data_IF_787845172744
#
_entry.id   IF_787845172744
#
_cell.length_a   1.000
_cell.length_b   1.000
_cell.length_c   1.000
_cell.angle_alpha   90.00
_cell.angle_beta   90.00
_cell.angle_gamma   90.00
#
_symmetry.space_group_name_H-M   'P 1'
#
loop_
_entity.id
_entity.type
_entity.pdbx_description
1 polymer ?
#
# COMPACT_ATOMS: atom_id res chain seq x y z
N UNK A 1 -28.38 -12.21 -25.57
CA UNK A 1 -27.13 -12.38 -24.15
C UNK A 1 -26.58 -11.45 -24.66
N UNK A 2 -26.18 -10.49 -23.16
CA UNK A 2 -25.15 -9.47 -23.44
C UNK A 2 -25.89 -8.43 -21.76
N UNK A 3 -26.10 -8.59 -20.85
CA UNK A 3 -26.47 -8.16 -19.70
C UNK A 3 -25.59 -6.68 -19.49
N UNK A 4 -26.34 -5.56 -19.52
CA UNK A 4 -25.74 -4.41 -19.05
C UNK A 4 -26.69 -3.79 -17.97
N UNK A 5 -26.91 -4.08 -16.98
CA UNK A 5 -28.13 -2.81 -15.79
C UNK A 5 -27.64 -2.59 -14.47
N UNK A 6 -26.03 -3.43 -14.40
CA UNK A 6 -25.41 -2.85 -12.84
C UNK A 6 -24.78 -1.78 -12.78
N UNK A 7 -24.29 -1.08 -13.88
CA UNK A 7 -22.95 -0.04 -13.59
C UNK A 7 -23.76 1.34 -13.34
N UNK A 8 -25.09 1.46 -13.84
CA UNK A 8 -25.63 2.76 -13.61
C UNK A 8 -26.66 2.87 -12.17
N UNK A 9 -26.73 2.28 -11.60
CA UNK A 9 -27.31 1.51 -9.98
C UNK A 9 -26.15 2.18 -9.26
N UNK A 10 -24.32 1.38 -9.67
CA UNK A 10 -23.12 1.33 -8.81
C UNK A 10 -22.25 3.05 -8.55
N UNK A 11 -22.96 4.00 -9.64
CA UNK A 11 -22.61 5.31 -9.84
C UNK A 11 -23.44 6.68 -8.82
N UNK A 12 -24.77 5.77 -8.67
CA UNK A 12 -25.11 6.80 -7.86
C UNK A 12 -25.01 6.38 -6.78
N UNK A 13 -24.28 5.36 -6.70
CA UNK A 13 -24.49 4.49 -4.65
C UNK A 13 -23.23 5.14 -4.27
N UNK A 14 -21.76 5.39 -4.97
CA UNK A 14 -20.75 5.96 -4.19
C UNK A 14 -20.67 7.45 -3.87
N UNK A 15 -22.05 8.02 -4.96
CA UNK A 15 -22.23 9.18 -4.62
C UNK A 15 -23.04 9.76 -3.67
N UNK A 16 -23.75 8.76 -2.84
CA UNK A 16 -24.70 8.69 -1.76
C UNK A 16 -23.59 8.99 -0.53
N UNK A 17 -22.59 8.03 -0.04
CA UNK A 17 -21.65 7.84 0.41
C UNK A 17 -20.83 8.55 0.89
N UNK A 18 -21.17 8.80 2.92
CA UNK A 18 -20.61 9.44 3.76
C UNK A 18 -18.67 10.08 3.16
N UNK A 19 -18.58 11.32 2.84
CA UNK A 19 -17.17 11.78 1.97
C UNK A 19 -15.97 11.10 2.85
N UNK A 20 -15.87 11.44 4.42
CA UNK A 20 -14.91 11.31 4.85
C UNK A 20 -14.92 9.54 5.10
N UNK A 21 -15.52 8.63 5.62
CA UNK A 21 -15.44 7.20 5.49
C UNK A 21 -15.06 6.64 4.39
N UNK A 22 -16.03 6.96 3.00
CA UNK A 22 -15.10 6.62 1.44
C UNK A 22 -13.56 7.17 1.13
N UNK A 23 -13.41 8.46 2.05
CA UNK A 23 -11.57 8.64 2.00
C UNK A 23 -10.98 7.59 2.36
N UNK A 24 -11.48 7.43 3.82
CA UNK A 24 -11.15 6.49 4.62
C UNK A 24 -10.32 5.00 4.04
N UNK A 25 -12.19 4.44 3.29
CA UNK A 25 -11.76 3.22 2.71
C UNK A 25 -11.04 3.48 1.28
N UNK A 26 -10.92 4.69 0.60
CA UNK A 26 -10.34 4.53 -0.75
C UNK A 26 -8.57 4.75 -0.30
N UNK A 27 -8.36 5.48 0.53
CA UNK A 27 -6.81 5.73 0.95
C UNK A 27 -6.14 4.49 1.55
N UNK A 28 -7.10 3.40 2.25
CA UNK A 28 -6.80 2.36 2.84
C UNK A 28 -6.35 1.38 1.78
N UNK A 29 -6.64 1.03 0.11
CA UNK A 29 -5.99 -0.08 -0.75
C UNK A 29 -5.22 0.97 -1.52
N UNK A 30 -4.74 2.03 -1.45
CA UNK A 30 -3.77 2.82 -2.29
C UNK A 30 -2.38 2.20 -1.99
N UNK A 31 -1.91 2.23 -2.84
CA UNK A 31 -0.19 1.62 -2.91
C UNK A 31 1.11 2.43 -2.98
N UNK A 32 -0.05 4.06 -3.84
CA UNK A 32 0.93 4.71 -4.14
C UNK A 32 -0.04 6.38 -3.20
N UNK A 33 0.23 7.32 -3.88
CA UNK A 33 -0.18 8.40 -3.30
C UNK A 33 -1.02 9.12 -4.08
N UNK A 34 -2.71 9.14 -3.47
CA UNK A 34 -3.26 9.36 -4.65
C UNK A 34 -3.75 10.77 -4.63
N UNK A 35 -4.02 11.42 -5.82
CA UNK A 35 -4.30 12.78 -6.25
C UNK A 35 -5.52 13.59 -5.80
N UNK A 36 -5.59 14.71 -5.53
CA UNK A 36 -6.94 14.81 -5.00
C UNK A 36 -8.16 14.88 -6.29
N UNK A 37 -7.39 15.15 -7.61
CA UNK A 37 -8.40 14.89 -8.54
C UNK A 37 -9.09 13.20 -9.20
N UNK A 38 -7.90 12.27 -8.55
CA UNK A 38 -8.34 11.24 -8.86
C UNK A 38 -9.45 11.23 -8.05
N UNK A 39 -9.37 11.13 -6.99
CA UNK A 39 -10.06 10.56 -5.33
C UNK A 39 -11.61 11.56 -6.32
N UNK A 40 -11.58 12.67 -6.02
CA UNK A 40 -12.55 13.15 -6.57
C UNK A 40 -13.54 12.98 -7.80
N UNK A 41 -12.82 11.87 -8.98
CA UNK A 41 -13.25 11.35 -9.93
C UNK A 41 -14.04 10.05 -9.44
N UNK A 42 -13.00 9.50 -8.38
CA UNK A 42 -13.60 8.13 -8.19
C UNK A 42 -14.97 8.08 -7.34
N UNK A 43 -14.82 9.24 -6.28
CA UNK A 43 -15.93 9.22 -5.58
C UNK A 43 -17.40 10.10 -5.91
N UNK A 44 -17.24 10.56 -6.81
CA UNK A 44 -17.72 11.51 -7.67
C UNK A 44 -18.40 12.98 -6.78
N UNK A 45 -17.40 13.35 -6.72
CA UNK A 45 -17.77 14.78 -5.70
C UNK A 45 -17.10 15.79 -6.37
N UNK A 46 -16.99 16.84 -5.71
CA UNK A 46 -16.42 18.43 -5.76
C UNK A 46 -14.50 18.31 -5.50
N UNK A 47 -13.56 18.62 -6.34
CA UNK A 47 -12.59 18.34 -5.80
C UNK A 47 -12.39 19.11 -4.48
N UNK A 48 -12.98 20.47 -4.05
CA UNK A 48 -13.31 21.21 -3.23
C UNK A 48 -13.41 20.71 -1.80
N UNK A 49 -14.30 20.06 -2.44
CA UNK A 49 -14.82 19.08 -0.84
C UNK A 49 -13.85 17.94 -0.52
N UNK A 50 -13.17 16.82 -1.35
CA UNK A 50 -12.60 16.40 -1.36
C UNK A 50 -11.15 16.91 -0.26
N UNK A 51 -10.40 18.05 -0.92
CA UNK A 51 -9.65 18.15 -0.49
C UNK A 51 -10.07 19.38 0.96
N UNK A 52 -11.08 19.61 1.51
CA UNK A 52 -11.22 19.77 2.57
C UNK A 52 -11.36 18.74 3.79
N UNK A 53 -12.49 17.51 3.14
CA UNK A 53 -12.03 17.06 3.64
C UNK A 53 -10.96 15.65 4.31
N UNK A 54 -9.98 16.10 3.49
CA UNK A 54 -8.79 15.23 3.85
C UNK A 54 -8.04 16.13 4.51
N UNK A 55 -8.22 17.45 4.43
CA UNK A 55 -7.22 18.01 5.32
C UNK A 55 -7.54 17.82 7.05
N UNK A 56 -9.20 17.71 6.68
CA UNK A 56 -9.95 17.38 8.47
C UNK A 56 -9.62 16.56 8.71
N UNK A 57 -9.33 15.37 7.84
CA UNK A 57 -9.24 14.05 8.42
C UNK A 57 -7.89 14.42 8.83
N UNK A 58 -6.75 14.79 8.47
CA UNK A 58 -5.62 14.70 9.14
C UNK A 58 -5.32 15.31 9.98
N UNK A 59 -5.91 16.54 10.52
CA UNK A 59 -5.97 16.89 11.57
C UNK A 59 -6.86 16.58 12.56
N UNK A 60 -8.10 15.65 12.34
CA UNK A 60 -8.46 15.19 13.44
C UNK A 60 -7.68 14.07 13.80
N UNK A 61 -6.73 13.00 12.96
CA UNK A 61 -6.06 12.10 13.39
C UNK A 61 -5.01 12.46 14.16
N UNK A 62 -4.77 13.71 14.41
CA UNK A 62 -3.19 13.99 14.71
C UNK A 62 -3.96 14.56 16.17
N UNK A 63 -5.17 15.64 16.20
CA UNK A 63 -5.88 15.92 17.23
C UNK A 63 -5.93 14.22 18.47
N UNK A 64 -6.87 12.91 17.50
CA UNK A 64 -6.80 11.79 18.13
C UNK A 64 -5.64 10.94 18.80
N UNK A 65 -4.37 11.68 18.18
CA UNK A 65 -3.18 10.76 18.52
C UNK A 65 -3.58 9.42 17.99
N UNK A 66 -4.33 9.58 16.32
CA UNK A 66 -3.79 7.88 15.91
C UNK A 66 -2.50 7.18 15.72
N UNK A 67 -1.89 6.50 15.73
CA UNK A 67 -0.87 5.89 15.03
C UNK A 67 -0.15 5.52 13.88
N UNK A 68 -1.38 6.15 13.16
CA UNK A 68 -0.96 6.66 11.54
C UNK A 68 -1.36 7.93 11.62
N UNK A 69 -0.73 8.59 10.43
CA UNK A 69 -0.88 10.11 9.59
C UNK A 69 -1.86 9.83 8.68
N UNK A 70 -2.40 10.97 7.54
CA UNK A 70 -2.81 11.20 6.50
C UNK A 70 -1.97 12.15 6.04
N UNK A 71 -0.76 12.08 5.00
CA UNK A 71 -0.07 13.25 4.56
C UNK A 71 -0.19 13.57 2.84
N UNK A 72 0.26 15.27 2.83
CA UNK A 72 -0.10 15.07 1.51
C UNK A 72 1.54 14.85 0.97
N UNK A 73 2.46 13.97 0.00
CA UNK A 73 3.45 14.21 -0.52
C UNK A 73 3.38 13.81 -1.75
N UNK A 74 3.90 14.36 -2.64
CA UNK A 74 4.36 14.35 -4.32
C UNK A 74 3.22 14.94 -4.95
N UNK A 75 1.99 16.02 -4.17
CA UNK A 75 0.79 16.20 -4.66
C UNK A 75 -0.25 14.96 -4.69
N UNK A 76 -0.23 14.17 -3.88
CA UNK A 76 -1.14 12.86 -3.58
C UNK A 76 -0.88 12.86 -1.66
N UNK A 77 -2.12 12.16 -1.47
CA UNK A 77 -3.06 11.52 -0.28
C UNK A 77 -2.09 10.36 0.32
N UNK A 78 -1.28 10.29 1.70
CA UNK A 78 -1.36 8.52 1.38
C UNK A 78 -1.58 8.23 2.91
N UNK A 79 -1.89 7.43 4.05
CA UNK A 79 -2.14 6.93 4.74
C UNK A 79 -0.24 6.49 4.99
N UNK A 80 0.37 6.81 6.28
CA UNK A 80 1.58 6.63 6.72
C UNK A 80 1.77 6.43 8.19
N UNK A 81 2.58 5.22 8.48
CA UNK A 81 2.78 5.00 10.58
C UNK A 81 3.21 6.46 10.81
N UNK A 82 3.02 6.62 11.91
CA UNK A 82 3.58 7.11 13.05
C UNK A 82 5.06 7.23 13.41
N UNK A 83 6.39 8.06 13.05
CA UNK A 83 7.41 7.38 13.43
C UNK A 83 7.43 6.95 14.92
N UNK A 84 6.88 7.40 15.97
CA UNK A 84 6.84 7.34 17.62
C UNK A 84 6.11 5.60 17.51
N UNK A 85 5.90 4.79 16.72
CA UNK A 85 5.26 3.59 16.77
C UNK A 85 6.44 2.70 15.85
N UNK A 86 7.55 3.23 15.14
CA UNK A 86 7.85 2.39 14.18
C UNK A 86 8.55 1.44 14.77
N UNK A 87 9.04 1.16 16.20
CA UNK A 87 9.37 0.18 16.81
C UNK A 87 8.28 -1.13 16.61
N UNK A 88 7.03 -0.60 17.15
CA UNK A 88 6.06 -1.97 16.69
C UNK A 88 5.60 -2.33 15.33
N UNK A 89 6.18 -1.32 14.50
CA UNK A 89 5.93 -1.92 13.11
C UNK A 89 7.22 -2.74 13.28
N UNK A 90 8.77 -2.20 13.16
CA UNK A 90 9.22 -3.21 12.83
C UNK A 90 9.41 -4.20 13.80
N UNK A 91 9.11 -4.50 14.46
CA UNK A 91 8.83 -5.74 15.53
C UNK A 91 8.11 -6.59 14.65
N UNK A 92 6.94 -6.29 13.92
CA UNK A 92 5.71 -7.13 13.33
C UNK A 92 6.28 -7.47 11.70
N UNK A 93 6.65 -6.59 11.31
CA UNK A 93 7.53 -6.84 10.23
C UNK A 93 8.80 -7.82 10.23
N UNK A 94 9.78 -7.93 11.07
CA UNK A 94 10.69 -9.11 11.33
C UNK A 94 9.88 -9.80 11.75
N UNK A 95 9.21 -10.12 12.63
CA UNK A 95 8.35 -11.24 13.71
C UNK A 95 7.72 -12.20 11.88
N UNK A 96 8.64 -13.17 11.39
CA UNK A 96 8.41 -14.06 10.48
C UNK A 96 8.99 -14.01 9.67
N UNK A 97 9.82 -13.15 9.65
CA UNK A 97 10.79 -12.68 8.52
C UNK A 97 12.53 -13.72 8.47
N UNK A 98 12.53 -14.32 9.41
CA UNK A 98 13.66 -15.14 9.73
C UNK A 98 13.18 -16.52 8.89
N UNK A 99 12.66 -16.69 7.99
CA UNK A 99 13.20 -18.08 7.26
C UNK A 99 14.36 -17.98 6.31
N UNK A 100 15.09 -18.90 7.95
CA UNK A 100 16.38 -19.55 7.78
C UNK A 100 16.49 -19.62 6.63
N UNK A 101 17.53 -19.34 5.77
CA UNK A 101 17.78 -19.95 4.51
C UNK A 101 18.17 -21.36 4.48
N UNK A 102 18.13 -22.49 4.34
CA UNK A 102 18.41 -23.74 4.29
C UNK A 102 19.62 -24.04 4.17
N UNK A 103 20.75 -24.66 4.92
CA UNK A 103 22.31 -25.11 4.17
C UNK A 103 22.10 -25.01 2.34
N UNK A 104 21.02 -26.20 1.78
CA UNK A 104 20.76 -25.71 0.28
C UNK A 104 20.56 -24.46 -0.46
N UNK A 105 19.99 -23.67 0.44
CA UNK A 105 19.91 -22.47 -0.32
C UNK A 105 21.08 -21.03 -0.15
N UNK A 106 21.90 -21.67 1.22
CA UNK A 106 23.00 -21.01 1.18
C UNK A 106 23.88 -21.53 0.39
N UNK A 107 24.72 -22.53 0.66
CA UNK A 107 25.49 -22.80 -0.67
C UNK A 107 24.79 -22.69 -2.39
N UNK A 108 23.73 -22.35 -2.30
CA UNK A 108 23.31 -21.98 -4.00
C UNK A 108 24.07 -20.19 -3.90
N UNK A 109 23.84 -19.93 -3.01
CA UNK A 109 23.92 -18.25 -3.10
C UNK A 109 24.70 -18.12 -3.14
N UNK A 110 26.19 -18.77 -2.29
CA UNK A 110 27.74 -18.35 -2.34
C UNK A 110 28.11 -18.98 -4.09
N UNK A 111 27.65 -19.83 -3.83
CA UNK A 111 28.20 -20.62 -5.92
C UNK A 111 27.68 -19.13 -6.40
N UNK A 112 26.78 -18.41 -6.43
CA UNK A 112 25.86 -17.22 -7.36
C UNK A 112 27.15 -16.55 -7.11
N UNK A 113 27.25 -15.68 -5.93
CA UNK A 113 28.06 -15.01 -5.51
C UNK A 113 29.49 -14.63 -5.78
N UNK A 114 30.45 -15.78 -5.97
CA UNK A 114 31.30 -15.92 -5.98
C UNK A 114 32.07 -16.27 -7.74
N UNK A 115 31.01 -16.67 -8.48
CA UNK A 115 31.08 -16.87 -9.76
C UNK A 115 30.12 -16.79 -10.66
N UNK A 116 29.64 -15.43 -10.24
CA UNK A 116 28.38 -14.75 -11.30
C UNK A 116 29.72 -14.05 -12.39
N UNK A 117 29.51 -14.33 -13.72
CA UNK A 117 27.84 -14.51 -14.11
C UNK A 117 28.32 -16.43 -14.21
N UNK A 118 27.09 -17.02 -13.86
CA UNK A 118 27.13 -18.13 -13.68
C UNK A 118 25.73 -18.50 -14.09
N UNK A 119 25.37 -19.69 -14.50
CA UNK A 119 24.31 -20.04 -15.27
C UNK A 119 23.94 -20.93 -14.45
N UNK A 120 22.16 -21.42 -14.50
CA UNK A 120 21.96 -22.27 -13.49
C UNK A 120 22.21 -23.58 -13.72
N UNK A 121 22.26 -24.21 -14.90
CA UNK A 121 23.00 -25.34 -15.05
C UNK A 121 24.46 -26.01 -14.59
N UNK A 122 25.72 -24.59 -14.14
CA UNK A 122 26.28 -24.63 -13.87
C UNK A 122 26.83 -24.57 -12.02
N UNK A 123 25.40 -23.80 -11.91
CA UNK A 123 25.36 -23.76 -10.30
C UNK A 123 24.72 -25.20 -10.04
N UNK A 124 23.39 -26.22 -10.43
CA UNK A 124 23.28 -27.47 -10.48
C UNK A 124 24.28 -28.08 -10.38
N UNK A 125 25.45 -28.27 -11.21
CA UNK A 125 26.96 -29.35 -11.65
C UNK A 125 27.73 -28.65 -10.47
N UNK A 126 28.07 -27.84 -9.76
CA UNK A 126 28.84 -27.66 -8.46
C UNK A 126 28.09 -28.13 -7.45
N UNK A 127 27.00 -27.87 -7.61
CA UNK A 127 26.05 -28.47 -6.35
C UNK A 127 25.85 -29.78 -5.83
N UNK A 128 25.81 -30.51 -7.02
CA UNK A 128 25.76 -32.02 -7.46
C UNK A 128 23.61 -32.16 -7.63
N UNK A 129 22.90 -31.19 -7.57
CA UNK A 129 21.98 -31.82 -7.38
C UNK A 129 20.98 -31.19 -8.61
#
# INVERSE_FOLDING_TARGET
MSEQPDQERDEGAVASLDLKPALEAVLMVVDEPATVDHLAKVLQRPRRAVADALRELADEYTVQRRGFDLRLVAGGWRFYTRPEYAAAVEGFVLDGQHARLTQAALETLAVVAYRQPVSRSRVSAVRGV
#
